data_IF_401660267789
#
_entry.id   IF_401660267789
#
_cell.length_a   1.000
_cell.length_b   1.000
_cell.length_c   1.000
_cell.angle_alpha   90.00
_cell.angle_beta   90.00
_cell.angle_gamma   90.00
#
_symmetry.space_group_name_H-M   'P 1'
#
loop_
_entity.id
_entity.type
_entity.pdbx_description
1 polymer ?
#
# COMPACT_ATOMS: atom_id res chain seq x y z
N UNK A 1 8.02 -6.69 -5.01
CA UNK A 1 7.59 -5.71 -4.14
C UNK A 1 7.96 -6.06 -2.89
N UNK A 2 9.54 -6.41 -2.42
CA UNK A 2 10.14 -7.43 -1.69
C UNK A 2 10.05 -6.35 -0.62
N UNK A 3 10.15 -4.99 -0.59
CA UNK A 3 9.66 -3.56 0.55
C UNK A 3 8.41 -4.08 1.39
N UNK A 4 7.50 -4.23 0.52
CA UNK A 4 6.25 -4.09 1.27
C UNK A 4 6.08 -5.85 1.75
N UNK A 5 6.49 -6.97 0.97
CA UNK A 5 6.97 -8.40 1.35
C UNK A 5 7.46 -8.35 3.05
N UNK A 6 8.58 -7.06 3.08
CA UNK A 6 9.38 -7.30 4.15
C UNK A 6 8.21 -6.78 5.67
N UNK A 7 7.24 -6.38 5.32
CA UNK A 7 6.04 -5.81 6.13
C UNK A 7 6.22 -4.11 6.24
N UNK A 8 7.10 -3.82 5.30
CA UNK A 8 6.96 -2.42 5.50
C UNK A 8 5.33 -1.80 5.00
N UNK A 9 4.94 -0.48 5.09
CA UNK A 9 3.63 -0.15 4.75
C UNK A 9 3.91 1.44 4.60
N UNK A 10 3.39 1.83 3.45
CA UNK A 10 3.32 3.37 2.93
C UNK A 10 1.99 3.75 3.33
N UNK A 11 2.07 5.28 4.15
CA UNK A 11 0.79 5.93 3.95
C UNK A 11 1.08 7.32 3.48
N UNK A 12 0.04 7.69 2.90
CA UNK A 12 0.03 9.01 2.34
C UNK A 12 -1.23 9.30 2.37
N UNK A 13 -1.22 10.78 3.39
CA UNK A 13 -2.46 11.58 3.10
C UNK A 13 -3.04 12.39 2.21
N UNK A 14 -4.37 11.79 1.95
CA UNK A 14 -4.80 13.09 0.75
C UNK A 14 -4.90 14.45 0.73
N UNK A 15 -4.39 15.06 1.85
CA UNK A 15 -4.03 16.71 2.20
C UNK A 15 -2.53 16.93 2.89
N UNK A 16 -1.64 15.97 2.83
CA UNK A 16 -0.32 16.19 2.93
C UNK A 16 0.33 17.44 1.69
N UNK A 17 1.48 17.91 2.21
CA UNK A 17 2.41 18.87 1.30
C UNK A 17 2.76 17.69 0.61
N UNK A 18 2.95 18.76 -0.84
CA UNK A 18 3.78 17.59 -1.82
C UNK A 18 5.28 17.28 -1.24
N UNK A 19 5.95 18.17 -0.62
CA UNK A 19 7.57 17.75 -0.23
C UNK A 19 7.59 16.58 0.74
N UNK A 20 6.21 16.71 1.79
CA UNK A 20 6.07 15.39 2.91
C UNK A 20 5.93 14.40 1.73
N UNK A 21 4.76 14.33 0.66
CA UNK A 21 4.58 13.18 0.20
C UNK A 21 5.83 12.88 -0.51
N UNK A 22 6.28 13.24 -1.07
CA UNK A 22 7.56 13.32 -1.80
C UNK A 22 8.74 12.38 -0.70
N UNK A 23 8.93 12.53 0.03
CA UNK A 23 9.98 12.22 1.39
C UNK A 23 9.44 10.55 1.89
N UNK A 24 7.68 10.64 1.58
CA UNK A 24 7.15 9.52 1.32
C UNK A 24 7.36 8.14 1.16
N UNK A 25 6.96 8.73 0.14
CA UNK A 25 7.25 7.93 -2.06
C UNK A 25 8.79 7.29 -1.78
N UNK A 26 9.77 8.46 -1.06
CA UNK A 26 11.39 7.67 -1.13
C UNK A 26 11.88 7.19 -0.57
N UNK A 27 11.00 6.52 0.82
CA UNK A 27 11.22 5.72 1.80
C UNK A 27 10.98 3.93 1.25
N UNK A 28 10.49 4.05 0.14
CA UNK A 28 10.00 2.74 -0.68
C UNK A 28 11.38 2.06 -1.65
N UNK A 29 12.11 1.32 -0.91
CA UNK A 29 13.47 0.34 -1.67
C UNK A 29 12.65 0.36 -2.81
N UNK A 30 13.88 0.94 -4.13
CA UNK A 30 14.01 0.30 -5.46
C UNK A 30 12.79 1.36 -6.45
N UNK A 31 12.13 2.16 -5.59
CA UNK A 31 10.89 2.52 -6.18
C UNK A 31 11.16 3.71 -7.07
N UNK A 32 12.04 5.13 -6.59
CA UNK A 32 12.40 5.68 -7.22
C UNK A 32 14.10 5.53 -8.36
N UNK A 33 14.35 4.60 -7.94
CA UNK A 33 15.18 3.38 -9.06
C UNK A 33 14.28 3.17 -9.96
N UNK A 34 13.48 2.47 -10.41
CA UNK A 34 12.52 1.81 -11.14
C UNK A 34 11.52 2.86 -11.94
N UNK A 35 11.64 3.86 -11.28
CA UNK A 35 11.11 5.26 -12.16
C UNK A 35 12.10 5.82 -12.72
N UNK A 36 13.35 6.30 -12.78
CA UNK A 36 14.16 6.35 -13.20
C UNK A 36 15.16 5.89 -14.05
N UNK A 37 14.98 4.60 -13.99
CA UNK A 37 15.08 3.81 -15.37
C UNK A 37 14.17 3.60 -16.75
N UNK A 38 13.09 4.29 -16.54
CA UNK A 38 12.17 3.87 -17.39
C UNK A 38 12.00 5.18 -17.87
N UNK A 39 12.13 6.34 -17.14
CA UNK A 39 11.69 7.77 -17.31
C UNK A 39 12.79 9.19 -16.73
N UNK A 40 13.70 8.71 -17.55
CA UNK A 40 15.53 9.46 -17.35
C UNK A 40 15.22 10.84 -16.98
N UNK A 41 14.27 11.50 -18.23
CA UNK A 41 14.15 12.91 -18.08
C UNK A 41 12.97 13.29 -17.07
N UNK A 42 12.78 13.00 -16.35
CA UNK A 42 11.56 13.16 -15.76
C UNK A 42 12.18 14.35 -14.59
N UNK A 43 11.86 15.47 -13.97
CA UNK A 43 12.15 16.50 -13.19
C UNK A 43 11.22 15.74 -11.75
N UNK A 44 11.72 16.29 -10.47
CA UNK A 44 11.30 15.98 -9.40
C UNK A 44 10.11 15.29 -8.60
N UNK A 45 8.94 16.48 -9.46
CA UNK A 45 7.44 16.51 -9.81
C UNK A 45 7.05 15.66 -10.16
N UNK A 46 7.31 14.98 -11.69
CA UNK A 46 7.40 14.57 -12.52
C UNK A 46 7.64 12.86 -12.21
N UNK A 47 9.07 12.70 -11.18
CA UNK A 47 9.34 11.76 -10.61
C UNK A 47 8.31 10.95 -9.59
N UNK A 48 7.85 12.06 -8.45
CA UNK A 48 7.47 12.02 -7.33
C UNK A 48 5.90 11.46 -8.28
N UNK A 49 5.08 12.08 -9.08
CA UNK A 49 4.05 11.73 -9.77
C UNK A 49 4.05 9.85 -10.49
N UNK A 50 4.81 10.05 -10.96
CA UNK A 50 5.55 8.69 -11.44
C UNK A 50 5.78 7.41 -10.65
N UNK A 51 5.87 7.82 -9.22
CA UNK A 51 6.02 6.60 -8.33
C UNK A 51 5.35 6.67 -7.78
N UNK A 52 3.83 7.51 -7.49
CA UNK A 52 2.48 7.05 -7.02
C UNK A 52 1.87 6.33 -8.39
N UNK A 53 2.24 6.89 -8.94
CA UNK A 53 1.36 6.22 -10.29
C UNK A 53 1.87 4.43 -10.64
N UNK A 54 3.11 4.09 -10.25
CA UNK A 54 3.30 2.85 -10.18
C UNK A 54 2.79 2.35 -8.93
N UNK A 55 3.23 2.54 -8.10
CA UNK A 55 1.82 2.39 -6.59
C UNK A 55 0.33 2.03 -7.01
N UNK A 56 0.33 2.24 -7.50
CA UNK A 56 -1.42 2.68 -7.83
C UNK A 56 -1.39 1.63 -8.80
N UNK A 57 -0.53 1.75 -9.55
CA UNK A 57 -0.69 0.32 -10.35
C UNK A 57 -0.48 -0.90 -10.18
N UNK A 58 0.91 -1.77 -9.35
CA UNK A 58 0.70 -2.70 -8.67
C UNK A 58 -0.41 -3.34 -7.70
N UNK A 59 -0.67 -1.79 -7.13
CA UNK A 59 -2.06 -2.29 -5.90
C UNK A 59 -3.35 -2.73 -7.37
N UNK A 60 -3.47 -2.18 -8.03
CA UNK A 60 -4.56 -2.80 -9.18
C UNK A 60 -4.01 -3.71 -9.85
N UNK A 61 -3.28 -4.86 -9.88
CA UNK A 61 -2.10 -5.66 -10.30
C UNK A 61 -2.52 -6.72 -9.16
N UNK A 62 -3.22 -6.36 -8.16
CA UNK A 62 -3.16 -7.12 -6.86
C UNK A 62 -1.76 -7.80 -6.61
N UNK A 63 -0.69 -7.07 -6.63
CA UNK A 63 0.73 -7.15 -6.74
C UNK A 63 1.23 -6.17 -4.80
N UNK A 64 0.39 -5.52 -4.67
CA UNK A 64 0.01 -5.05 -3.22
C UNK A 64 -0.53 -4.69 -2.97
N UNK A 65 -1.11 -4.53 -1.35
CA UNK A 65 -2.69 -4.07 -1.38
C UNK A 65 -3.20 -2.36 -1.16
N UNK A 66 -3.81 -2.00 -1.43
CA UNK A 66 -4.46 -0.79 -1.14
C UNK A 66 -5.49 -0.60 -0.13
N UNK A 67 -5.54 0.04 1.17
CA UNK A 67 -6.32 0.58 1.77
C UNK A 67 -6.63 1.80 1.36
N UNK A 68 -8.16 2.77 1.42
CA UNK A 68 -8.54 4.05 1.42
C UNK A 68 -9.31 4.15 2.83
N UNK A 69 -9.11 4.96 3.43
CA UNK A 69 -9.10 4.95 4.85
C UNK A 69 -9.43 6.61 5.53
N UNK A 70 -10.56 6.75 5.92
CA UNK A 70 -10.72 8.86 6.11
C UNK A 70 -9.88 9.26 5.86
N UNK A 71 -9.44 10.16 4.18
CA UNK A 71 -8.25 10.89 4.48
C UNK A 71 -6.54 10.36 4.04
N UNK A 72 -7.34 9.23 4.15
CA UNK A 72 -5.78 8.61 4.16
C UNK A 72 -5.35 7.24 2.66
N UNK A 73 -4.75 7.30 2.10
CA UNK A 73 -3.84 5.49 1.18
C UNK A 73 -3.13 5.11 2.30
N UNK A 74 -3.25 3.59 2.56
CA UNK A 74 -2.18 2.90 2.65
C UNK A 74 -2.23 1.94 2.33
N UNK A 75 -0.60 1.77 1.32
CA UNK A 75 -0.07 0.30 0.52
C UNK A 75 0.38 -0.97 1.34
N UNK A 76 0.67 -1.61 1.79
CA UNK A 76 1.05 -2.56 2.27
C UNK A 76 0.83 -3.77 1.37
N UNK A 77 1.52 -5.12 1.90
CA UNK A 77 1.67 -6.78 1.60
C UNK A 77 0.01 -7.27 1.38
N UNK A 78 0.11 -7.58 0.25
CA UNK A 78 -1.34 -8.47 0.03
C UNK A 78 -1.59 -9.23 0.83
N UNK A 79 -0.70 -10.47 1.41
CA UNK A 79 -0.77 -11.99 1.38
C UNK A 79 -1.51 -11.26 3.42
N UNK A 80 -0.21 -10.44 4.15
CA UNK A 80 -0.99 -10.28 5.08
C UNK A 80 -1.70 -9.19 5.35
N UNK A 81 -2.46 -8.75 4.55
CA UNK A 81 -3.52 -7.96 4.64
C UNK A 81 -4.83 -9.20 4.04
N UNK A 82 -4.16 -10.29 3.81
CA UNK A 82 -5.84 -10.36 3.17
C UNK A 82 -5.44 -11.79 4.59
N UNK A 83 -4.78 -12.17 5.01
CA UNK A 83 -4.59 -13.16 6.41
C UNK A 83 -5.12 -12.08 7.05
N UNK A 84 -4.78 -10.89 7.49
CA UNK A 84 -5.53 -10.20 8.74
C UNK A 84 -6.95 -9.62 8.73
N UNK A 85 -7.54 -9.74 6.90
CA UNK A 85 -9.15 -9.85 7.01
C UNK A 85 -9.67 -10.85 7.03
N UNK A 86 -9.26 -11.92 6.79
CA UNK A 86 -9.81 -13.50 7.00
C UNK A 86 -9.98 -13.45 8.94
N UNK A 87 -8.19 -13.52 9.77
CA UNK A 87 -8.82 -13.54 11.09
C UNK A 87 -9.85 -12.65 12.01
N UNK A 88 -10.19 -11.16 10.89
CA UNK A 88 -11.08 -10.53 12.00
C UNK A 88 -12.36 -11.07 11.37
N UNK A 89 -12.84 -11.72 10.46
CA UNK A 89 -14.27 -12.93 9.92
C UNK A 89 -14.25 -13.82 10.55
N UNK A 90 -13.13 -14.83 11.07
CA UNK A 90 -13.28 -15.59 11.84
C UNK A 90 -13.47 -15.71 13.11
N UNK A 91 -13.85 -14.35 14.13
CA UNK A 91 -13.67 -13.46 15.49
C UNK A 91 -15.23 -13.67 15.44
N UNK A 92 -16.16 -13.35 14.41
CA UNK A 92 -17.53 -13.24 14.71
C UNK A 92 -18.47 -14.45 14.61
N UNK A 93 -18.35 -15.91 13.72
CA UNK A 93 -18.76 -16.98 13.94
C UNK A 93 -18.94 -18.15 14.88
N UNK A 94 -18.55 -17.88 15.71
CA UNK A 94 -18.36 -19.30 16.70
C UNK A 94 -18.72 -18.66 18.24
N UNK A 95 -19.83 -19.14 18.51
CA UNK A 95 -20.67 -19.33 19.72
C UNK A 95 -21.78 -19.27 20.21
N UNK A 96 -22.73 -20.39 19.52
CA UNK A 96 -24.12 -21.06 20.19
C UNK A 96 -23.93 -22.25 19.30
N UNK A 97 -23.43 -23.22 19.70
CA UNK A 97 -23.92 -24.41 19.17
C UNK A 97 -24.80 -25.85 20.42
N UNK A 98 -25.27 -24.64 21.32
CA UNK A 98 -25.87 -25.81 22.57
C UNK A 98 -27.05 -25.36 22.80
N UNK A 99 -28.08 -25.12 21.45
CA UNK A 99 -29.31 -24.35 21.89
C UNK A 99 -30.36 -25.49 20.76
N UNK A 100 -29.22 -26.76 20.30
CA UNK A 100 -29.92 -27.89 20.10
C UNK A 100 -29.68 -29.30 20.75
N UNK A 101 -29.94 -29.48 22.16
CA UNK A 101 -30.57 -30.25 22.48
C UNK A 101 -31.74 -30.33 23.53
#
# INVERSE_FOLDING_TARGET
TRWFDAGNHLDLLLDMKDADKITELYKVDGLYGFVKKHFHAADDKENALLMEFVLHGLASYSLISKKTIDGKIEFKDLMGSMINLGNINFEEDDFNEDDFK
#
